data_IF_042191060837
#
_entry.id   IF_042191060837
#
_cell.length_a   1.000
_cell.length_b   1.000
_cell.length_c   1.000
_cell.angle_alpha   90.00
_cell.angle_beta   90.00
_cell.angle_gamma   90.00
#
_symmetry.space_group_name_H-M   'P 1'
#
loop_
_entity.id
_entity.type
_entity.pdbx_description
1 polymer ?
#
# COMPACT_ATOMS: atom_id res chain seq x y z
N UNK A 1 -23.05 -30.30 32.31
CA UNK A 1 -22.51 -30.99 31.13
C UNK A 1 -24.08 -30.51 30.44
N UNK A 2 -24.14 -29.77 29.27
CA UNK A 2 -23.48 -30.14 28.58
C UNK A 2 -23.17 -28.10 27.61
N UNK A 3 -21.96 -27.97 27.71
CA UNK A 3 -21.74 -26.39 26.71
C UNK A 3 -21.87 -26.66 25.59
N UNK A 4 -22.47 -26.44 24.96
CA UNK A 4 -22.83 -26.67 23.46
C UNK A 4 -23.64 -25.76 23.38
N UNK A 5 -23.75 -24.87 22.50
CA UNK A 5 -24.17 -23.16 21.17
C UNK A 5 -23.77 -21.94 21.93
N UNK A 6 -22.55 -21.71 21.91
CA UNK A 6 -22.25 -20.18 22.04
C UNK A 6 -21.48 -20.45 20.17
N UNK A 7 -22.45 -20.20 19.07
CA UNK A 7 -21.87 -20.43 18.44
C UNK A 7 -21.85 -18.63 17.85
N UNK A 8 -20.18 -18.15 18.23
CA UNK A 8 -19.29 -17.25 17.75
C UNK A 8 -19.40 -16.91 16.48
N UNK A 9 -20.62 -16.23 16.44
CA UNK A 9 -20.49 -15.52 14.83
C UNK A 9 -19.33 -14.78 14.62
N UNK A 10 -18.26 -15.68 13.94
CA UNK A 10 -16.54 -14.89 13.68
C UNK A 10 -16.85 -14.08 12.57
N UNK A 11 -17.28 -12.74 12.76
CA UNK A 11 -17.54 -11.75 11.49
C UNK A 11 -15.75 -11.33 11.09
N UNK A 12 -15.84 -12.21 10.51
CA UNK A 12 -14.36 -11.88 9.62
C UNK A 12 -14.56 -10.70 8.79
N UNK A 13 -14.38 -9.42 9.45
CA UNK A 13 -13.90 -8.39 8.54
C UNK A 13 -12.72 -8.36 8.00
N UNK A 14 -12.79 -9.01 6.45
CA UNK A 14 -11.76 -8.81 5.37
C UNK A 14 -11.39 -7.13 5.26
N UNK A 15 -9.62 -7.03 5.51
CA UNK A 15 -8.98 -5.77 5.08
C UNK A 15 -8.38 -6.20 4.03
N UNK A 16 -8.25 -5.84 2.93
CA UNK A 16 -7.73 -5.69 1.00
C UNK A 16 -6.48 -4.27 1.76
N UNK A 17 -5.63 -4.37 1.80
CA UNK A 17 -4.39 -3.16 1.87
C UNK A 17 -4.00 -2.98 0.41
N UNK A 18 -3.42 -1.80 -0.13
CA UNK A 18 -2.45 -1.17 -1.36
C UNK A 18 -2.18 -0.55 -1.37
N UNK A 19 -0.48 0.04 -1.69
CA UNK A 19 -0.16 1.08 -1.81
C UNK A 19 1.65 1.18 -1.98
N UNK A 20 1.45 2.07 -2.61
CA UNK A 20 2.94 2.50 -3.78
C UNK A 20 4.12 3.25 -2.71
N UNK A 21 5.61 2.84 -2.88
CA UNK A 21 6.24 3.46 -2.48
C UNK A 21 5.91 4.04 -0.99
N UNK A 22 6.59 5.08 -0.40
CA UNK A 22 5.52 5.57 1.10
C UNK A 22 4.12 5.02 1.63
N UNK A 23 3.11 5.34 0.41
CA UNK A 23 1.79 4.20 0.49
C UNK A 23 1.43 3.23 0.86
N UNK A 24 2.77 2.50 0.13
CA UNK A 24 2.85 0.77 0.92
C UNK A 24 3.80 0.84 2.03
N UNK A 25 4.77 1.49 2.24
CA UNK A 25 5.13 1.57 3.79
C UNK A 25 4.15 2.08 4.77
N UNK A 26 2.98 3.19 4.46
CA UNK A 26 2.18 3.33 5.49
C UNK A 26 0.60 2.02 5.30
N UNK A 27 0.32 1.53 4.56
CA UNK A 27 -0.39 0.34 4.27
C UNK A 27 0.17 -0.45 5.35
N UNK A 28 1.57 -0.96 5.43
CA UNK A 28 2.08 -1.83 6.58
C UNK A 28 2.33 -1.19 7.97
N UNK A 29 2.39 0.08 8.04
CA UNK A 29 2.33 0.57 9.48
C UNK A 29 0.81 0.18 9.88
N UNK A 30 -0.01 0.07 8.86
CA UNK A 30 -1.16 0.01 9.37
C UNK A 30 -1.78 -1.45 9.84
N UNK A 31 -1.80 -2.37 9.15
CA UNK A 31 -1.32 -3.90 9.22
C UNK A 31 -0.43 -4.12 10.74
N UNK A 32 0.28 -3.78 10.81
CA UNK A 32 0.93 -3.61 12.30
C UNK A 32 0.70 -3.37 13.26
N UNK A 33 -0.19 -2.04 13.13
CA UNK A 33 -1.39 -1.62 13.79
C UNK A 33 -2.40 -2.77 14.26
N UNK A 34 -2.92 -2.73 12.90
CA UNK A 34 -4.00 -3.76 13.14
C UNK A 34 -3.85 -5.29 14.05
N UNK A 35 -2.77 -5.75 13.56
CA UNK A 35 -2.16 -7.02 14.18
C UNK A 35 -1.77 -6.66 15.68
N UNK A 36 -1.67 -5.33 16.35
CA UNK A 36 -0.87 -5.28 17.76
C UNK A 36 -2.38 -5.07 18.66
N UNK A 37 -3.41 -3.54 17.53
CA UNK A 37 -4.26 -2.98 18.66
C UNK A 37 -6.07 -4.41 18.26
N UNK A 38 -5.72 -4.26 16.74
CA UNK A 38 -6.90 -4.51 16.52
C UNK A 38 -8.28 -3.23 15.80
N UNK A 39 -9.06 -3.37 15.50
CA UNK A 39 -9.48 -2.02 14.95
C UNK A 39 -10.97 -1.77 16.12
N UNK A 40 -10.20 0.06 16.34
CA UNK A 40 -11.17 0.48 16.98
C UNK A 40 -12.13 1.30 16.78
N UNK A 41 -13.59 0.85 17.52
CA UNK A 41 -14.71 1.31 17.19
C UNK A 41 -14.65 2.75 17.87
N UNK A 42 -15.66 3.85 16.69
CA UNK A 42 -15.45 4.94 17.28
C UNK A 42 -15.86 5.55 18.75
N UNK A 43 -16.44 4.78 19.60
CA UNK A 43 -16.21 4.98 21.24
C UNK A 43 -14.47 4.69 21.71
N UNK A 44 -13.64 3.93 20.69
CA UNK A 44 -12.74 3.76 21.66
C UNK A 44 -11.44 4.75 20.67
N UNK A 45 -11.99 5.73 20.17
CA UNK A 45 -11.48 6.59 19.36
C UNK A 45 -10.38 7.74 19.97
N UNK A 46 -10.83 7.99 21.38
CA UNK A 46 -10.44 8.71 22.38
C UNK A 46 -8.86 8.08 23.47
N UNK A 47 -9.32 7.20 23.03
CA UNK A 47 -7.99 5.96 23.81
C UNK A 47 -6.42 6.27 22.61
N UNK A 48 -7.39 6.41 21.27
CA UNK A 48 -5.68 5.85 20.05
C UNK A 48 -4.29 6.69 20.63
N UNK A 49 -4.88 7.79 21.30
CA UNK A 49 -3.73 8.85 21.57
C UNK A 49 -2.70 7.89 22.24
N UNK A 50 -3.72 7.18 23.32
CA UNK A 50 -2.43 6.77 24.72
C UNK A 50 -2.20 5.19 24.13
N UNK A 51 -2.59 4.61 23.22
CA UNK A 51 -2.12 3.05 22.32
C UNK A 51 -0.76 3.76 21.63
N UNK A 52 -1.37 4.70 20.91
CA UNK A 52 -0.19 4.89 20.46
C UNK A 52 1.13 5.62 20.76
N UNK A 53 0.78 6.32 22.39
CA UNK A 53 2.24 7.00 22.81
C UNK A 53 2.96 5.36 23.66
N UNK A 54 2.11 4.62 24.02
CA UNK A 54 2.75 3.35 24.50
C UNK A 54 3.34 2.38 22.93
N UNK A 55 3.37 2.16 21.70
CA UNK A 55 3.56 2.08 20.88
C UNK A 55 4.95 2.65 20.70
N UNK A 56 4.73 3.91 20.84
CA UNK A 56 6.31 4.56 20.57
C UNK A 56 7.22 4.51 21.20
N UNK A 57 6.77 4.41 22.67
CA UNK A 57 7.36 4.13 23.83
C UNK A 57 8.19 2.65 23.30
N UNK A 58 7.42 1.44 23.27
CA UNK A 58 7.95 0.10 22.98
C UNK A 58 9.14 0.23 21.78
N UNK A 59 8.39 1.41 20.67
CA UNK A 59 9.34 1.18 19.15
C UNK A 59 10.92 2.20 20.14
N UNK A 60 10.62 2.73 20.98
CA UNK A 60 11.92 3.60 21.15
C UNK A 60 13.06 3.31 22.44
N UNK A 61 11.78 1.83 23.23
CA UNK A 61 12.53 1.09 23.68
C UNK A 61 13.74 0.07 23.75
N UNK A 62 14.41 -0.01 24.47
CA UNK A 62 16.19 -1.31 24.49
C UNK A 62 15.06 -2.43 24.67
N UNK A 63 16.28 -3.36 23.70
CA UNK A 63 15.53 -5.02 23.79
C UNK A 63 15.40 -5.66 25.21
N UNK A 64 15.83 -5.41 26.02
CA UNK A 64 15.48 -5.15 27.71
C UNK A 64 14.34 -4.77 28.27
N UNK A 65 13.73 -3.45 27.99
CA UNK A 65 12.63 -2.79 28.22
C UNK A 65 11.02 -3.34 27.67
N UNK A 66 11.65 -3.66 26.19
CA UNK A 66 10.84 -3.69 25.29
C UNK A 66 9.65 -4.77 25.53
N UNK A 67 9.78 -6.35 26.39
CA UNK A 67 8.63 -6.34 27.48
C UNK A 67 7.76 -6.32 28.29
N UNK A 68 7.91 -4.69 28.78
CA UNK A 68 7.60 -4.34 29.83
C UNK A 68 6.72 -3.19 29.07
N UNK A 69 6.87 -2.69 28.15
CA UNK A 69 6.27 -1.83 27.16
C UNK A 69 4.88 -2.45 26.58
N UNK A 70 4.99 -3.79 25.98
CA UNK A 70 4.59 -5.27 25.84
C UNK A 70 3.19 -5.04 26.85
N UNK A 71 3.73 -5.58 28.11
CA UNK A 71 3.37 -5.65 28.93
C UNK A 71 1.90 -4.83 29.15
N UNK A 72 2.48 -3.17 29.23
CA UNK A 72 1.69 -2.24 29.24
C UNK A 72 0.51 -1.98 28.20
N UNK A 73 1.07 -2.36 27.05
CA UNK A 73 0.26 -2.04 25.81
C UNK A 73 -0.86 -3.38 26.03
N UNK A 74 -0.79 -4.50 26.17
CA UNK A 74 -1.78 -5.64 26.60
C UNK A 74 -2.74 -5.41 27.61
N UNK A 75 -2.48 -4.87 28.56
CA UNK A 75 -3.39 -4.24 29.77
C UNK A 75 -3.89 -3.00 29.18
N UNK A 76 -3.69 -2.47 28.78
CA UNK A 76 -4.39 -0.85 28.10
C UNK A 76 -5.67 -1.66 26.89
N UNK A 77 -5.02 -2.23 26.01
CA UNK A 77 -5.81 -3.33 24.97
C UNK A 77 -7.06 -4.28 25.61
N UNK A 78 -6.55 -5.22 26.24
CA UNK A 78 -7.67 -5.95 27.19
C UNK A 78 -8.77 -5.09 28.14
N UNK A 79 -8.19 -3.87 28.53
CA UNK A 79 -9.20 -2.74 29.17
C UNK A 79 -10.24 -2.10 28.20
N UNK A 80 -10.00 -2.23 26.95
CA UNK A 80 -10.99 -1.55 25.66
C UNK A 80 -10.99 -2.69 24.71
N UNK A 81 -11.27 -3.93 25.29
CA UNK A 81 -12.29 -5.35 24.26
C UNK A 81 -13.41 -4.70 23.88
N UNK A 82 -14.06 -4.35 24.82
CA UNK A 82 -15.74 -3.92 24.91
C UNK A 82 -15.35 -2.87 23.84
N UNK A 83 -14.54 -2.07 23.38
CA UNK A 83 -14.67 -1.07 21.87
C UNK A 83 -13.34 -0.90 21.07
N UNK A 84 -13.06 -2.49 20.80
CA UNK A 84 -12.32 -2.87 19.77
C UNK A 84 -12.83 -4.12 19.45
N UNK A 85 -12.22 -4.07 18.06
CA UNK A 85 -12.62 -5.79 17.52
C UNK A 85 -10.89 -6.08 17.18
N UNK A 86 -10.58 -7.15 17.89
CA UNK A 86 -9.52 -7.95 18.48
C UNK A 86 -9.28 -9.05 16.97
N UNK A 87 -10.05 -9.42 16.36
CA UNK A 87 -9.95 -10.54 15.72
C UNK A 87 -10.07 -10.45 14.15
N UNK A 88 -9.54 -9.54 13.79
CA UNK A 88 -9.32 -8.87 12.47
C UNK A 88 -8.44 -9.72 11.26
N UNK A 89 -8.73 -10.51 10.34
CA UNK A 89 -7.66 -10.78 9.32
C UNK A 89 -7.33 -10.31 8.17
N UNK A 90 -6.53 -9.59 7.63
CA UNK A 90 -6.16 -8.70 6.18
C UNK A 90 -6.29 -10.25 5.49
N UNK A 91 -6.48 -9.98 4.44
CA UNK A 91 -6.94 -11.06 3.13
C UNK A 91 -5.76 -11.13 1.97
N UNK A 92 -5.50 -9.58 1.54
CA UNK A 92 -4.04 -9.33 0.98
C UNK A 92 -3.55 -8.01 1.25
N UNK A 93 -1.88 -7.84 1.47
CA UNK A 93 -1.32 -6.74 1.83
C UNK A 93 -0.71 -6.77 0.09
N UNK A 94 -0.88 -5.69 -0.67
CA UNK A 94 -0.45 -5.57 -1.93
C UNK A 94 0.52 -4.25 -1.60
N UNK A 95 2.10 -4.73 -1.93
CA UNK A 95 2.96 -3.62 -1.62
C UNK A 95 3.67 -3.35 -3.46
N UNK A 96 3.61 -1.62 -3.76
CA UNK A 96 5.00 -1.88 -4.89
C UNK A 96 5.52 -1.13 -4.15
N UNK A 97 7.06 -1.62 -4.44
CA UNK A 97 8.14 -0.91 -4.38
C UNK A 97 8.19 0.24 -2.95
N UNK A 98 8.26 -0.70 -1.56
CA UNK A 98 7.91 0.02 -0.30
C UNK A 98 8.81 1.12 0.30
N UNK A 99 9.17 2.07 0.38
CA UNK A 99 10.37 2.93 0.66
C UNK A 99 9.73 3.26 2.16
N UNK A 100 10.77 2.76 3.28
CA UNK A 100 10.84 3.71 4.70
C UNK A 100 10.45 5.08 4.60
N UNK A 101 9.87 5.87 5.13
CA UNK A 101 9.82 7.53 5.27
C UNK A 101 10.62 7.66 5.98
N UNK A 102 11.93 6.80 5.80
CA UNK A 102 13.73 7.30 6.52
C UNK A 102 13.63 8.19 5.39
N UNK A 103 13.60 9.72 5.62
CA UNK A 103 14.70 10.81 5.24
C UNK A 103 13.92 11.72 4.42
N UNK A 104 12.92 12.60 5.02
CA UNK A 104 12.37 13.56 4.66
C UNK A 104 13.35 14.73 5.20
N UNK A 105 14.49 15.25 4.30
CA UNK A 105 15.22 16.38 4.96
C UNK A 105 14.88 17.33 5.71
N UNK A 106 13.41 17.37 5.51
CA UNK A 106 12.73 19.12 5.79
C UNK A 106 12.82 19.09 7.07
N UNK A 107 12.95 18.17 8.43
CA UNK A 107 12.82 18.43 10.23
C UNK A 107 14.02 17.70 10.51
N UNK A 108 14.55 18.46 11.47
CA UNK A 108 15.94 17.41 12.26
C UNK A 108 14.16 16.93 13.60
N UNK A 109 14.74 15.63 13.83
CA UNK A 109 14.08 14.91 14.59
C UNK A 109 13.32 13.72 13.84
N UNK A 110 14.23 12.53 13.27
CA UNK A 110 14.01 11.69 12.73
C UNK A 110 13.30 10.49 13.48
N UNK A 111 11.83 10.63 13.48
CA UNK A 111 10.91 9.69 13.97
C UNK A 111 11.52 8.67 13.93
N UNK A 112 12.12 7.41 14.26
CA UNK A 112 12.10 6.35 13.60
C UNK A 112 10.65 5.49 13.94
N UNK A 113 10.39 5.15 12.41
CA UNK A 113 9.50 4.08 12.40
C UNK A 113 9.80 2.54 12.87
N UNK A 114 10.84 2.49 14.02
CA UNK A 114 10.98 1.51 14.81
C UNK A 114 9.63 0.40 15.56
N UNK A 115 8.85 1.41 15.49
CA UNK A 115 7.51 0.46 15.43
C UNK A 115 7.25 -0.78 14.30
N UNK A 116 7.56 -0.39 13.04
CA UNK A 116 7.40 -1.35 11.58
C UNK A 116 8.21 -2.92 12.22
N UNK A 117 7.77 -4.17 12.46
CA UNK A 117 8.43 -5.00 12.55
C UNK A 117 8.68 -5.39 11.04
N UNK A 118 10.06 -5.75 10.62
CA UNK A 118 10.60 -6.23 9.33
C UNK A 118 9.73 -7.81 9.17
N UNK A 119 9.09 -8.13 10.53
CA UNK A 119 8.27 -9.99 10.46
C UNK A 119 6.64 -9.22 9.59
N UNK A 120 6.06 -9.85 8.75
CA UNK A 120 4.91 -9.98 8.44
C UNK A 120 4.17 -10.05 9.50
N UNK A 121 3.10 -9.11 9.46
CA UNK A 121 1.89 -9.12 10.73
C UNK A 121 1.33 -10.55 10.65
N UNK A 122 0.98 -11.12 11.65
CA UNK A 122 -0.04 -12.20 12.09
C UNK A 122 -1.22 -12.64 11.30
N UNK A 123 -1.95 -11.46 11.06
CA UNK A 123 -3.66 -11.44 11.12
C UNK A 123 -3.16 -11.01 8.87
N UNK A 124 -2.27 -10.82 8.60
CA UNK A 124 -2.03 -11.23 7.29
C UNK A 124 -1.92 -12.50 6.75
N UNK A 125 -2.74 -12.87 5.78
CA UNK A 125 -2.94 -13.98 4.89
C UNK A 125 -2.11 -14.21 3.60
N UNK A 126 -2.04 -13.02 3.33
CA UNK A 126 -0.97 -12.94 2.31
C UNK A 126 -0.93 -11.40 1.86
N UNK A 127 0.88 -11.85 2.05
CA UNK A 127 1.30 -10.68 1.84
C UNK A 127 2.49 -10.43 0.54
N UNK A 128 2.26 -9.77 -0.28
CA UNK A 128 2.81 -9.57 -2.25
C UNK A 128 3.32 -8.10 -2.00
N UNK A 129 4.89 -8.20 -2.40
CA UNK A 129 5.61 -7.58 -2.50
C UNK A 129 6.46 -7.37 -4.44
N UNK A 130 6.32 -5.93 -4.71
CA UNK A 130 7.06 -5.90 -6.05
C UNK A 130 8.11 -5.10 -5.64
N UNK A 131 9.11 -5.12 -5.79
CA UNK A 131 10.78 -4.31 -5.88
C UNK A 131 11.04 -4.13 -7.10
N UNK A 132 11.99 -3.27 -7.20
CA UNK A 132 12.52 -2.90 -7.98
C UNK A 132 14.15 -3.14 -8.21
N UNK A 133 14.67 -3.76 -9.08
CA UNK A 133 15.98 -4.07 -8.97
C UNK A 133 17.41 -3.35 -9.30
N UNK A 134 16.71 -1.99 -10.07
CA UNK A 134 17.80 -0.68 -11.01
C UNK A 134 17.41 0.55 -10.18
N UNK A 135 16.48 0.59 -8.67
CA UNK A 135 16.62 1.46 -8.04
C UNK A 135 18.35 1.78 -7.00
N UNK A 136 18.55 2.62 -7.79
CA UNK A 136 20.63 2.94 -7.04
C UNK A 136 20.70 4.38 -6.23
N UNK A 137 19.02 4.42 -6.02
CA UNK A 137 19.23 6.37 -4.76
C UNK A 137 18.75 5.28 -3.56
N UNK A 138 19.78 5.35 -2.48
CA UNK A 138 19.75 5.06 -1.54
C UNK A 138 18.36 5.06 -0.50
N UNK A 139 17.90 6.32 -0.60
CA UNK A 139 16.64 7.17 -0.21
C UNK A 139 15.68 5.98 -0.73
N UNK A 140 15.63 5.65 -1.87
CA UNK A 140 14.97 4.78 -2.52
C UNK A 140 14.61 3.31 -2.34
N UNK A 141 15.55 2.74 -1.45
CA UNK A 141 15.71 1.50 -1.05
C UNK A 141 14.59 0.66 -0.66
N UNK A 142 13.98 -0.33 -1.53
CA UNK A 142 12.76 -1.38 -0.94
C UNK A 142 12.74 -1.90 0.28
N UNK A 143 11.78 -1.59 0.99
CA UNK A 143 11.63 -2.52 2.40
C UNK A 143 11.36 -3.88 2.08
N UNK A 144 12.03 -4.80 1.96
CA UNK A 144 11.44 -6.35 1.85
C UNK A 144 11.55 -6.54 3.12
N UNK A 145 10.67 -7.83 3.55
CA UNK A 145 10.43 -8.37 4.18
C UNK A 145 11.30 -9.63 4.89
N UNK A 146 11.75 -10.06 5.91
CA UNK A 146 12.85 -10.85 6.38
C UNK A 146 12.36 -12.03 7.08
N UNK A 147 11.11 -12.03 7.49
CA UNK A 147 10.19 -13.11 8.52
C UNK A 147 9.01 -13.29 8.33
N UNK A 148 8.42 -14.06 8.18
CA UNK A 148 6.90 -14.36 8.80
C UNK A 148 6.79 -14.73 10.13
N UNK A 149 5.71 -14.43 10.49
CA UNK A 149 4.90 -13.92 12.11
C UNK A 149 4.44 -16.14 12.13
N UNK A 150 3.91 -16.46 11.01
CA UNK A 150 3.53 -17.80 11.08
C UNK A 150 3.58 -18.43 9.92
N UNK A 151 3.84 -19.80 9.80
CA UNK A 151 3.82 -20.43 8.56
C UNK A 151 2.40 -20.34 7.72
N UNK A 152 1.56 -20.33 8.39
CA UNK A 152 -0.06 -20.09 7.38
C UNK A 152 0.24 -18.80 6.13
N UNK A 153 0.43 -17.77 6.81
CA UNK A 153 1.16 -16.54 5.89
C UNK A 153 1.88 -16.74 5.11
N UNK A 154 1.35 -16.73 3.42
CA UNK A 154 1.60 -16.57 2.03
C UNK A 154 2.38 -15.48 1.73
N UNK A 155 3.79 -15.39 1.82
CA UNK A 155 4.44 -14.18 1.20
C UNK A 155 5.44 -14.33 0.08
N UNK A 156 4.98 -13.66 -0.71
CA UNK A 156 5.75 -13.43 -2.35
C UNK A 156 6.45 -12.30 -2.25
N UNK A 157 7.44 -11.90 -2.43
CA UNK A 157 8.62 -11.47 -2.47
C UNK A 157 8.97 -11.01 -4.19
N UNK A 158 9.08 -10.13 -5.31
CA UNK A 158 8.85 -10.27 -6.90
C UNK A 158 9.61 -8.93 -7.34
N UNK A 159 11.25 -9.24 -8.06
CA UNK A 159 11.99 -8.53 -8.23
C UNK A 159 11.50 -8.41 -9.57
N UNK A 160 11.53 -7.00 -9.87
CA UNK A 160 11.54 -6.35 -11.43
C UNK A 160 12.30 -5.88 -12.13
N UNK A 161 12.61 -5.77 -13.17
CA UNK A 161 14.15 -4.48 -13.77
C UNK A 161 12.90 -3.32 -14.03
N UNK A 162 13.81 -1.90 -13.77
CA UNK A 162 12.92 -0.93 -13.68
C UNK A 162 13.88 -0.11 -12.52
N UNK A 163 13.72 1.00 -12.42
CA UNK A 163 13.73 2.01 -10.88
C UNK A 163 12.44 2.05 -10.32
N UNK A 164 12.13 3.11 -9.29
CA UNK A 164 11.10 3.03 -8.48
C UNK A 164 9.65 3.53 -9.17
N UNK A 165 9.31 4.18 -10.06
CA UNK A 165 8.75 4.45 -11.02
C UNK A 165 8.19 3.53 -11.64
N UNK A 166 9.30 3.01 -12.52
CA UNK A 166 9.01 1.97 -12.94
C UNK A 166 7.96 0.51 -12.77
N UNK A 167 8.11 0.74 -11.40
CA UNK A 167 7.83 -0.90 -10.63
C UNK A 167 5.89 -0.12 -10.03
N UNK A 168 5.92 1.05 -9.56
CA UNK A 168 4.84 1.41 -9.04
C UNK A 168 4.06 2.39 -10.01
N UNK A 169 4.82 2.74 -11.25
CA UNK A 169 3.90 3.75 -11.95
C UNK A 169 4.49 5.04 -11.78
N UNK A 170 3.73 5.91 -12.90
CA UNK A 170 4.34 7.37 -12.66
C UNK A 170 4.46 8.24 -13.79
N UNK A 171 5.46 6.91 -14.08
CA UNK A 171 6.63 7.40 -15.69
C UNK A 171 5.60 7.40 -16.41
N UNK A 172 5.68 8.23 -17.42
CA UNK A 172 4.67 8.55 -19.06
C UNK A 172 5.04 7.27 -19.48
N UNK A 173 6.00 6.53 -19.67
CA UNK A 173 6.02 4.85 -19.92
C UNK A 173 5.60 4.06 -19.03
N UNK A 174 4.41 3.98 -19.24
CA UNK A 174 3.65 2.46 -18.15
C UNK A 174 3.80 1.42 -18.27
N UNK A 175 5.16 0.75 -19.83
CA UNK A 175 5.33 -0.68 -19.94
C UNK A 175 5.52 -1.54 -18.65
N UNK A 176 6.65 -1.16 -18.27
CA UNK A 176 7.48 -1.81 -17.18
C UNK A 176 6.07 -1.89 -15.88
N UNK A 177 5.74 -0.43 -15.38
CA UNK A 177 4.69 -0.92 -14.27
C UNK A 177 3.49 -1.24 -14.48
N UNK A 178 3.03 -1.47 -15.57
CA UNK A 178 2.05 -2.20 -16.24
C UNK A 178 2.15 -4.22 -16.37
N UNK A 179 3.45 -4.44 -16.34
CA UNK A 179 3.68 -5.88 -15.96
C UNK A 179 3.81 -6.04 -14.29
N UNK A 180 4.31 -5.22 -13.28
CA UNK A 180 4.11 -5.45 -11.75
C UNK A 180 2.89 -5.25 -11.63
N UNK A 181 1.95 -4.61 -12.12
CA UNK A 181 0.54 -4.12 -11.81
C UNK A 181 0.10 -5.91 -11.94
N UNK A 182 0.02 -5.93 -13.28
CA UNK A 182 -0.62 -7.28 -13.76
C UNK A 182 0.10 -8.44 -12.92
N UNK A 183 1.17 -8.80 -12.57
CA UNK A 183 1.56 -9.79 -11.15
C UNK A 183 0.64 -10.02 -10.23
N UNK A 184 0.47 -8.30 -9.87
CA UNK A 184 -0.02 -8.10 -8.23
C UNK A 184 -1.54 -8.41 -8.70
N UNK A 185 -2.31 -8.32 -9.50
CA UNK A 185 -3.59 -8.56 -10.10
C UNK A 185 -3.75 -10.01 -10.09
N UNK A 186 -3.14 -10.78 -11.19
CA UNK A 186 -3.04 -12.60 -10.58
C UNK A 186 -2.79 -13.04 -9.40
N UNK A 187 -2.13 -12.56 -8.84
CA UNK A 187 -1.76 -12.95 -7.40
C UNK A 187 -3.06 -12.70 -6.43
N UNK A 188 -3.62 -11.46 -6.61
CA UNK A 188 -4.35 -11.33 -5.49
C UNK A 188 -5.71 -12.08 -6.07
N UNK A 189 -6.01 -11.66 -7.49
CA UNK A 189 -7.19 -13.07 -8.12
C UNK A 189 -6.91 -14.47 -7.47
N UNK A 190 -5.84 -14.99 -8.18
CA UNK A 190 -5.41 -16.48 -7.20
C UNK A 190 -6.02 -16.64 -5.44
N UNK A 191 -5.68 -15.90 -4.55
CA UNK A 191 -5.72 -16.01 -3.69
C UNK A 191 -7.26 -15.42 -3.20
N UNK A 192 -7.64 -14.36 -3.65
CA UNK A 192 -8.97 -13.88 -3.32
C UNK A 192 -10.44 -14.06 -4.12
N UNK A 193 -10.43 -14.58 -5.25
CA UNK A 193 -11.54 -14.60 -6.70
C UNK A 193 -11.86 -13.19 -6.38
N UNK A 194 -11.16 -12.26 -6.68
CA UNK A 194 -11.41 -10.78 -6.87
C UNK A 194 -11.45 -10.95 -8.38
N UNK A 195 -12.94 -10.22 -8.98
CA UNK A 195 -13.02 -9.66 -10.39
C UNK A 195 -12.19 -8.73 -11.00
N UNK A 196 -11.28 -8.65 -11.77
CA UNK A 196 -10.44 -7.54 -12.27
C UNK A 196 -11.51 -7.19 -13.40
N UNK A 197 -11.83 -5.64 -14.40
CA UNK A 197 -12.00 -5.16 -15.08
C UNK A 197 -11.25 -5.28 -15.93
N UNK A 198 -11.05 -5.96 -16.68
CA UNK A 198 -10.07 -6.76 -17.88
C UNK A 198 -10.18 -4.99 -18.90
N UNK A 199 -11.14 -4.75 -19.00
CA UNK A 199 -11.46 -3.48 -20.33
C UNK A 199 -10.33 -2.40 -19.51
N UNK A 200 -10.46 -2.28 -18.18
CA UNK A 200 -9.17 -1.22 -17.27
C UNK A 200 -8.11 -1.62 -17.19
N UNK A 201 -7.84 -2.60 -17.30
CA UNK A 201 -6.34 -2.96 -17.13
C UNK A 201 -5.55 -3.21 -19.16
N UNK A 202 -6.82 -3.68 -19.97
CA UNK A 202 -6.20 -3.05 -21.08
C UNK A 202 -5.77 -2.22 -21.05
N UNK A 203 -5.94 -1.06 -20.86
CA UNK A 203 -5.55 0.53 -21.49
C UNK A 203 -3.94 0.21 -21.04
N UNK A 204 -4.00 -0.41 -19.95
CA UNK A 204 -2.40 -0.34 -19.53
C UNK A 204 -1.52 -0.98 -19.83
N UNK A 205 -1.92 -2.09 -21.09
CA UNK A 205 -1.46 -2.51 -22.10
C UNK A 205 -0.88 -2.11 -23.24
N UNK A 206 -2.04 -1.45 -24.02
CA UNK A 206 -1.40 -0.48 -24.87
C UNK A 206 -0.52 0.64 -25.00
N UNK A 207 0.23 0.15 -26.09
CA UNK A 207 1.35 1.29 -25.82
C UNK A 207 1.06 2.67 -26.18
N UNK A 208 1.34 3.69 -25.62
CA UNK A 208 1.05 4.83 -25.88
C UNK A 208 1.13 5.69 -27.14
N UNK A 209 -0.16 5.69 -27.57
CA UNK A 209 -0.57 6.09 -28.97
C UNK A 209 -0.23 7.58 -29.18
N UNK A 210 1.14 8.21 -29.62
CA UNK A 210 1.23 9.73 -29.70
C UNK A 210 -0.20 9.96 -30.45
N UNK A 211 -0.55 11.84 -30.55
CA UNK A 211 -1.62 11.58 -31.12
C UNK A 211 -1.21 11.92 -32.66
N UNK A 212 -1.92 11.43 -33.27
CA UNK A 212 -1.80 10.64 -34.77
C UNK A 212 -1.67 12.21 -35.21
N UNK A 213 -0.38 12.57 -35.76
CA UNK A 213 -0.12 14.05 -36.49
C UNK A 213 -1.12 13.41 -37.97
N UNK A 214 -2.21 13.97 -37.72
CA UNK A 214 -2.93 13.70 -39.32
C UNK A 214 -2.25 14.28 -40.28
N UNK A 215 -1.15 13.83 -41.25
CA UNK A 215 -1.00 14.48 -42.17
C UNK A 215 -2.39 14.72 -43.36
N UNK A 216 -2.95 15.77 -42.63
CA UNK A 216 -3.99 16.80 -43.87
C UNK A 216 -2.99 16.65 -44.92
N UNK A 217 -3.14 16.19 -46.63
CA UNK A 217 -2.73 16.47 -47.26
C UNK A 217 -3.34 17.68 -47.94
N UNK A 218 -2.04 18.74 -47.88
CA UNK A 218 -2.17 20.05 -48.33
C UNK A 218 -2.53 19.92 -49.44
N UNK A 219 -4.03 20.51 -49.93
CA UNK A 219 -4.55 20.79 -51.20
C UNK A 219 -3.76 21.65 -51.56
N UNK A 220 -2.54 21.51 -52.49
CA UNK A 220 -2.02 23.03 -53.03
C UNK A 220 -3.42 23.43 -53.41
N UNK A 221 -3.58 25.23 -53.21
CA UNK A 221 -4.36 25.94 -53.75
C UNK A 221 -3.95 27.46 -53.04
N UNK A 222 -2.79 27.90 -53.75
CA UNK A 222 -2.34 29.16 -53.86
C UNK A 222 -2.29 29.95 -52.52
N UNK A 223 -0.64 30.24 -52.37
CA UNK A 223 -0.42 31.83 -52.33
C UNK A 223 -1.00 32.48 -50.74
N UNK A 224 -0.19 32.88 -49.76
CA UNK A 224 0.67 34.08 -49.37
C UNK A 224 1.34 33.41 -48.17
N UNK A 225 2.38 34.38 -47.95
CA UNK A 225 3.24 34.60 -46.75
C UNK A 225 2.68 35.23 -45.87
N UNK A 226 2.78 34.23 -44.48
CA UNK A 226 2.45 35.35 -42.84
C UNK A 226 3.56 34.77 -41.82
N UNK A 227 4.13 35.68 -41.46
CA UNK A 227 5.23 35.77 -40.04
C UNK A 227 4.68 34.82 -39.22
N UNK A 228 5.69 34.85 -38.20
CA UNK A 228 5.44 33.76 -36.83
C UNK A 228 4.28 34.29 -35.67
N UNK A 229 3.48 33.47 -35.21
CA UNK A 229 3.66 33.72 -33.62
C UNK A 229 3.63 32.12 -33.19
N UNK A 230 4.11 31.46 -32.27
CA UNK A 230 3.64 30.31 -31.85
C UNK A 230 1.95 30.22 -30.79
N UNK A 231 1.79 29.04 -31.02
CA UNK A 231 0.52 28.73 -30.33
C UNK A 231 0.62 28.01 -29.32
N UNK A 232 0.08 28.46 -28.06
CA UNK A 232 -0.22 28.11 -26.81
C UNK A 232 -0.74 26.93 -26.38
N UNK A 233 -0.08 25.63 -26.25
CA UNK A 233 -0.68 24.68 -25.58
C UNK A 233 -1.59 25.33 -24.30
N UNK A 234 -2.60 25.04 -23.93
CA UNK A 234 -3.82 24.39 -23.10
C UNK A 234 -3.23 23.40 -22.13
N UNK A 235 -2.77 23.59 -21.51
CA UNK A 235 -2.45 22.04 -20.52
C UNK A 235 -4.01 22.06 -19.68
N UNK A 236 -4.89 20.85 -20.39
CA UNK A 236 -5.77 20.49 -19.57
C UNK A 236 -5.27 19.01 -18.37
N UNK A 237 -5.66 19.85 -17.18
CA UNK A 237 -5.64 19.16 -15.83
C UNK A 237 -6.74 18.18 -15.84
N UNK A 238 -6.38 16.75 -15.80
CA UNK A 238 -7.01 15.31 -15.23
C UNK A 238 -6.27 14.98 -13.95
N UNK A 239 -6.86 15.59 -12.91
CA UNK A 239 -6.75 15.21 -11.64
C UNK A 239 -8.18 14.03 -11.44
N UNK A 240 -7.98 12.68 -11.09
CA UNK A 240 -8.87 11.83 -10.62
C UNK A 240 -8.06 10.83 -9.85
N UNK A 241 -8.67 12.05 -8.77
CA UNK A 241 -9.08 11.15 -7.45
C UNK A 241 -9.82 10.44 -7.51
N UNK A 242 -10.42 9.22 -7.62
CA UNK A 242 -11.30 8.31 -6.94
C UNK A 242 -10.49 7.14 -6.03
N UNK A 243 -10.50 6.85 -5.31
CA UNK A 243 -11.80 7.01 -4.57
C UNK A 243 -12.22 5.09 -4.22
N UNK A 244 -11.68 4.86 -3.38
CA UNK A 244 -11.90 3.06 -3.07
C UNK A 244 -13.00 3.29 -2.08
N UNK A 245 -14.10 2.87 -2.23
CA UNK A 245 -15.43 1.85 -1.76
C UNK A 245 -15.00 1.14 -0.81
N UNK A 246 -15.62 1.19 0.64
CA UNK A 246 -15.33 0.19 1.29
C UNK A 246 -16.75 -0.90 1.53
N UNK A 247 -16.40 -1.61 1.03
CA UNK A 247 -17.74 -2.96 1.76
C UNK A 247 -17.46 -3.11 2.66
N UNK A 248 -18.65 -3.04 3.64
CA UNK A 248 -19.07 -3.66 5.04
C UNK A 248 -19.42 -4.95 4.68
N UNK A 249 -19.24 -6.03 5.14
CA UNK A 249 -20.46 -7.24 4.83
C UNK A 249 -20.57 -7.67 6.80
#
# INVERSE_FOLDING_TARGET
>A
MTEESASHIKTRIGFDGAGFSRGAFAARCLANFVDKVGLLWSRGLPFLWTICRSRKKWGEAGESDRPRWNTVLEQQLAALDYVRLSRIHIKVLAEWDPVSAMGLPLRPGNEKFSFVSHEVPSVIENAFVAVSLDEKRGSFKPSVWGRRANDETKVLQCGFVGCHSDIGGGNKDVGLSTVSLLWMVSEIENVTGADFQVPALLQFINPFQPPRIAFQKANASHGKRYHGSKPAMQLLNCAATSGMTVNIY
#
